data_IF_545607805392
#
_entry.id   IF_545607805392
#
_cell.length_a   1.000
_cell.length_b   1.000
_cell.length_c   1.000
_cell.angle_alpha   90.00
_cell.angle_beta   90.00
_cell.angle_gamma   90.00
#
_symmetry.space_group_name_H-M   'P 1'
#
loop_
_entity.id
_entity.type
_entity.pdbx_description
1 polymer ?
#
# COMPACT_ATOMS: atom_id res chain seq x y z
N UNK A 1 1.38 18.32 -21.38
CA UNK A 1 2.78 17.17 -21.27
C UNK A 1 2.95 16.02 -20.14
N UNK A 2 2.88 15.91 -18.76
CA UNK A 2 2.41 15.08 -18.00
C UNK A 2 1.46 14.37 -18.53
N UNK A 3 0.22 14.42 -18.77
CA UNK A 3 -0.72 13.93 -19.28
C UNK A 3 -0.89 13.44 -20.53
N UNK A 4 -0.36 13.55 -21.63
CA UNK A 4 0.38 12.92 -22.40
C UNK A 4 0.63 11.81 -22.06
N UNK A 5 2.04 11.98 -21.35
CA UNK A 5 2.82 10.80 -20.81
C UNK A 5 2.30 9.69 -20.28
N UNK A 6 1.57 10.42 -19.49
CA UNK A 6 0.52 8.86 -18.27
C UNK A 6 -0.32 8.64 -19.67
N UNK A 7 -1.40 9.38 -20.66
CA UNK A 7 -2.18 8.00 -22.00
C UNK A 7 -0.74 7.41 -22.82
N UNK A 8 0.42 7.81 -22.95
CA UNK A 8 1.14 7.29 -23.23
C UNK A 8 1.56 5.26 -22.70
N UNK A 9 1.61 6.04 -21.36
CA UNK A 9 1.66 4.88 -20.72
C UNK A 9 0.88 3.66 -20.33
N UNK A 10 -0.17 4.39 -20.27
CA UNK A 10 -1.22 3.62 -20.88
C UNK A 10 -1.86 2.66 -21.60
N UNK A 11 -1.55 3.35 -22.82
CA UNK A 11 -0.92 2.33 -24.18
C UNK A 11 -0.13 2.08 -24.68
N UNK A 12 0.75 1.71 -23.53
CA UNK A 12 1.80 1.12 -23.82
C UNK A 12 3.06 1.40 -24.68
N UNK A 13 2.96 2.72 -25.15
CA UNK A 13 3.49 3.21 -26.44
C UNK A 13 4.37 4.22 -25.45
N UNK A 14 5.78 4.25 -25.45
CA UNK A 14 6.63 4.99 -24.69
C UNK A 14 8.00 5.30 -25.78
N UNK A 15 8.19 6.53 -26.07
CA UNK A 15 9.04 6.82 -27.16
C UNK A 15 10.12 7.55 -26.19
N UNK A 16 11.23 7.45 -26.76
CA UNK A 16 12.38 8.00 -25.87
C UNK A 16 12.63 9.39 -24.99
N UNK A 17 11.66 10.51 -25.60
CA UNK A 17 11.39 11.65 -24.49
C UNK A 17 10.60 11.29 -23.57
N UNK A 18 9.62 10.41 -23.38
CA UNK A 18 8.94 10.33 -21.98
C UNK A 18 10.23 9.65 -21.31
N UNK A 19 11.34 8.71 -21.40
CA UNK A 19 11.27 7.72 -20.45
C UNK A 19 12.58 8.57 -20.27
N UNK A 20 13.00 9.53 -20.59
CA UNK A 20 14.09 10.68 -20.42
C UNK A 20 13.56 11.59 -19.19
N UNK A 21 12.15 12.07 -19.28
CA UNK A 21 11.08 12.83 -18.87
C UNK A 21 11.26 12.39 -16.86
N UNK A 22 10.80 10.59 -17.23
CA UNK A 22 10.41 9.93 -15.98
C UNK A 22 11.73 9.40 -15.09
N UNK A 23 12.94 9.92 -15.97
CA UNK A 23 14.31 9.39 -15.64
C UNK A 23 14.61 11.31 -14.56
N UNK A 24 14.36 11.85 -14.87
CA UNK A 24 14.48 13.27 -14.26
C UNK A 24 13.62 13.21 -13.02
N UNK A 25 12.48 12.25 -12.84
CA UNK A 25 11.43 12.51 -11.35
C UNK A 25 12.30 11.59 -10.39
N UNK A 26 13.72 10.83 -10.81
CA UNK A 26 13.96 10.08 -9.66
C UNK A 26 14.70 11.04 -8.86
N UNK A 27 14.94 12.42 -9.33
CA UNK A 27 15.56 12.94 -8.49
C UNK A 27 15.01 13.17 -6.73
N UNK A 28 15.70 13.76 -5.38
CA UNK A 28 15.16 13.30 -4.36
C UNK A 28 14.29 14.77 -4.24
N UNK A 29 12.91 14.74 -3.45
CA UNK A 29 11.98 15.65 -3.15
C UNK A 29 12.00 16.42 -1.87
N UNK A 30 11.87 16.93 -1.68
CA UNK A 30 11.92 17.89 -0.05
C UNK A 30 10.73 18.07 0.23
N UNK A 31 10.06 18.44 1.27
CA UNK A 31 8.90 18.62 1.60
C UNK A 31 9.33 18.85 2.84
N UNK A 32 8.48 20.40 3.50
CA UNK A 32 8.54 21.03 4.51
C UNK A 32 7.40 21.02 5.22
N UNK A 33 6.33 20.47 4.96
CA UNK A 33 5.17 20.64 6.12
C UNK A 33 5.31 19.18 6.37
N UNK A 34 6.04 18.86 6.78
CA UNK A 34 6.16 17.67 7.93
C UNK A 34 5.70 16.20 7.21
N UNK A 35 4.90 16.20 6.15
CA UNK A 35 3.93 14.96 5.54
C UNK A 35 5.36 14.59 4.85
N UNK A 36 5.82 13.12 4.71
CA UNK A 36 6.37 12.14 4.04
C UNK A 36 5.62 11.53 2.55
N UNK A 37 6.54 11.82 1.93
CA UNK A 37 5.54 11.23 0.66
C UNK A 37 5.42 9.54 0.53
N UNK A 38 3.95 9.65 -0.05
CA UNK A 38 3.77 8.24 0.04
C UNK A 38 4.82 7.13 -1.14
N UNK A 39 5.08 5.99 -0.77
CA UNK A 39 6.24 4.86 -1.57
C UNK A 39 5.26 3.72 -2.13
N UNK A 40 5.28 3.97 -3.19
CA UNK A 40 4.73 2.33 -3.68
C UNK A 40 5.10 1.46 -4.19
N UNK A 41 4.97 0.32 -4.08
CA UNK A 41 5.79 -1.16 -3.91
C UNK A 41 5.01 -1.97 -4.74
N UNK A 42 5.47 -2.80 -5.54
CA UNK A 42 5.10 -3.67 -6.65
C UNK A 42 4.21 -4.84 -5.32
N UNK A 43 4.64 -5.37 -4.20
CA UNK A 43 4.55 -5.85 -3.31
C UNK A 43 4.13 -5.92 -2.11
N UNK A 44 2.87 -6.46 -1.33
CA UNK A 44 2.33 -6.19 0.26
C UNK A 44 3.86 -6.41 1.20
N UNK A 45 4.35 -7.38 1.32
CA UNK A 45 5.06 -7.53 1.95
C UNK A 45 6.82 -6.58 2.31
N UNK A 46 6.78 -5.35 0.80
CA UNK A 46 7.45 -4.28 1.08
C UNK A 46 6.90 -3.10 1.24
N UNK A 47 5.40 -2.98 1.10
CA UNK A 47 5.06 -2.08 1.82
C UNK A 47 4.91 -1.84 3.42
N UNK A 48 4.49 -3.18 3.99
CA UNK A 48 4.54 -3.75 5.48
C UNK A 48 5.56 -2.98 6.25
N UNK A 49 6.65 -3.99 5.05
CA UNK A 49 8.25 -3.16 5.99
C UNK A 49 8.61 -2.08 5.72
N UNK A 50 8.28 -0.95 4.58
CA UNK A 50 8.53 0.11 4.59
C UNK A 50 7.73 0.88 5.65
N UNK A 51 6.48 0.50 6.01
CA UNK A 51 5.23 1.27 6.52
C UNK A 51 5.78 0.99 8.25
N UNK A 52 6.57 -0.43 8.76
CA UNK A 52 6.81 -0.98 9.94
C UNK A 52 8.66 -0.09 10.08
N UNK A 53 9.39 0.45 8.94
CA UNK A 53 10.11 1.50 9.28
C UNK A 53 9.93 3.20 9.58
N UNK A 54 8.76 3.26 9.03
CA UNK A 54 8.31 4.71 9.17
C UNK A 54 7.75 5.24 9.99
N UNK A 55 6.80 3.80 11.01
CA UNK A 55 6.38 3.72 12.25
C UNK A 55 7.75 3.76 13.33
N UNK A 56 8.38 2.87 13.00
CA UNK A 56 9.69 3.01 13.57
C UNK A 56 10.05 4.30 14.32
N UNK A 57 10.03 5.14 13.94
CA UNK A 57 11.21 6.19 13.29
C UNK A 57 10.19 7.21 14.24
N UNK A 58 9.20 7.05 14.53
CA UNK A 58 8.18 8.15 15.30
C UNK A 58 8.64 7.45 16.86
N UNK A 59 8.52 8.79 17.55
CA UNK A 59 8.90 8.48 18.78
C UNK A 59 7.85 8.67 19.87
N UNK A 60 6.64 8.41 19.60
CA UNK A 60 5.44 8.14 20.51
C UNK A 60 5.86 6.29 20.54
N UNK A 61 4.64 6.14 21.57
CA UNK A 61 4.38 4.40 21.82
C UNK A 61 3.26 4.27 20.73
N UNK A 62 3.77 2.80 20.68
CA UNK A 62 2.45 2.12 19.70
C UNK A 62 1.12 1.63 20.45
N UNK A 63 0.42 1.74 19.96
CA UNK A 63 -1.18 1.83 19.98
C UNK A 63 -1.25 0.42 18.95
N UNK A 64 -1.74 -0.91 19.39
CA UNK A 64 -2.22 -1.74 18.67
C UNK A 64 -3.69 -2.10 18.55
N UNK A 65 -4.43 -1.62 17.21
CA UNK A 65 -5.87 -1.90 16.92
C UNK A 65 -5.91 -3.32 16.66
N UNK A 66 -6.98 -4.17 16.47
CA UNK A 66 -7.10 -5.71 16.48
C UNK A 66 -8.14 -5.65 15.67
N UNK A 67 -8.11 -6.28 14.42
CA UNK A 67 -9.60 -6.11 13.96
C UNK A 67 -10.51 -7.41 13.98
N UNK A 68 -12.01 -7.20 13.85
CA UNK A 68 -12.82 -7.93 14.23
C UNK A 68 -13.37 -8.69 13.33
N UNK A 69 -12.99 -9.56 12.54
CA UNK A 69 -13.39 -10.26 11.86
C UNK A 69 -14.54 -11.63 11.80
N UNK A 70 -15.55 -11.32 11.31
CA UNK A 70 -16.57 -11.69 10.78
C UNK A 70 -16.73 -13.35 9.57
N UNK A 71 -17.02 -14.54 10.28
CA UNK A 71 -17.40 -15.55 9.01
C UNK A 71 -18.42 -15.58 8.27
N UNK A 72 -18.44 -15.24 6.71
CA UNK A 72 -19.65 -15.17 5.97
C UNK A 72 -20.18 -16.91 5.73
N UNK A 73 -21.26 -16.94 4.83
CA UNK A 73 -21.92 -18.24 3.93
C UNK A 73 -21.26 -17.83 2.67
N UNK A 74 -21.70 -19.22 2.43
CA UNK A 74 -21.04 -19.64 0.73
C UNK A 74 -22.28 -18.77 0.08
N UNK A 75 -22.36 -19.50 -1.37
CA UNK A 75 -23.80 -19.12 -2.35
C UNK A 75 -24.85 -20.01 -1.89
N UNK A 76 -24.10 -20.77 -1.23
CA UNK A 76 -25.37 -22.38 -0.70
C UNK A 76 -25.52 -22.24 0.44
N UNK A 77 -25.67 -21.12 1.26
CA UNK A 77 -25.61 -20.86 2.70
C UNK A 77 -25.18 -21.29 3.72
N UNK A 78 -24.01 -22.25 3.50
CA UNK A 78 -23.23 -22.97 4.29
C UNK A 78 -22.42 -22.31 4.79
N UNK A 79 -22.09 -21.83 6.01
CA UNK A 79 -20.80 -21.28 6.89
C UNK A 79 -19.47 -21.75 6.55
N UNK A 80 -18.49 -20.34 6.04
CA UNK A 80 -17.24 -20.91 5.17
C UNK A 80 -16.50 -21.45 6.79
N UNK A 81 -15.92 -21.92 6.41
CA UNK A 81 -14.69 -22.53 7.66
C UNK A 81 -13.47 -21.52 8.09
N UNK A 82 -13.15 -21.51 8.77
CA UNK A 82 -11.75 -20.56 9.60
C UNK A 82 -10.87 -20.36 8.69
N UNK A 83 -10.60 -21.52 8.14
CA UNK A 83 -9.22 -21.86 6.97
C UNK A 83 -9.27 -20.65 5.62
N UNK A 84 -10.53 -21.29 5.51
CA UNK A 84 -11.22 -20.68 4.07
C UNK A 84 -11.54 -18.99 4.10
N UNK A 85 -12.32 -18.48 5.40
CA UNK A 85 -12.53 -17.45 5.45
C UNK A 85 -11.02 -16.32 6.02
N UNK A 86 -10.08 -16.83 6.34
CA UNK A 86 -8.55 -16.30 6.89
C UNK A 86 -8.08 -16.05 5.35
N UNK A 87 -8.25 -17.26 4.46
CA UNK A 87 -7.64 -17.04 2.91
C UNK A 87 -7.85 -16.11 2.04
N UNK A 88 -9.36 -16.28 2.21
CA UNK A 88 -10.25 -14.60 1.79
C UNK A 88 -10.09 -13.47 2.14
N UNK A 89 -9.60 -13.33 3.23
CA UNK A 89 -8.75 -12.09 4.23
C UNK A 89 -7.48 -11.50 3.51
N UNK A 90 -7.01 -12.70 3.78
CA UNK A 90 -5.42 -12.60 3.27
C UNK A 90 -5.08 -12.06 1.71
N UNK A 91 -6.08 -12.73 0.63
CA UNK A 91 -6.20 -12.62 -0.69
C UNK A 91 -6.55 -10.50 -0.51
N UNK A 92 -7.39 -9.99 0.12
CA UNK A 92 -8.09 -8.93 0.31
C UNK A 92 -7.36 -7.70 0.76
N UNK A 93 -6.15 -8.28 1.29
CA UNK A 93 -5.06 -7.52 2.06
C UNK A 93 -5.74 -6.41 3.38
N UNK A 94 -6.63 -7.63 3.98
CA UNK A 94 -7.14 -7.21 5.41
C UNK A 94 -6.14 -7.55 6.35
N UNK A 95 -5.42 -6.36 7.00
CA UNK A 95 -4.70 -6.62 8.40
C UNK A 95 -5.40 -7.24 9.41
N UNK A 96 -4.57 -7.80 9.86
CA UNK A 96 -5.37 -8.53 11.53
C UNK A 96 -5.01 -7.92 12.34
N UNK A 97 -3.91 -6.88 12.39
CA UNK A 97 -3.59 -5.69 13.37
C UNK A 97 -2.87 -4.43 12.74
N UNK A 98 -3.70 -3.18 13.14
CA UNK A 98 -2.96 -1.98 12.67
C UNK A 98 -2.28 -1.28 13.82
N UNK A 99 -0.89 -1.36 13.90
CA UNK A 99 -0.19 -0.71 14.91
C UNK A 99 -0.19 0.84 14.57
N UNK A 100 -0.80 1.78 15.39
CA UNK A 100 -0.50 3.29 15.26
C UNK A 100 0.58 3.82 16.45
N UNK A 101 1.03 4.84 15.92
CA UNK A 101 1.98 5.98 16.40
C UNK A 101 1.15 6.98 16.35
N UNK A 102 1.02 7.92 17.30
CA UNK A 102 0.88 9.49 16.89
C UNK A 102 1.83 10.23 17.37
N UNK A 103 2.51 11.49 16.28
CA UNK A 103 3.41 12.27 17.04
C UNK A 103 2.67 13.63 17.93
#
# INVERSE_FOLDING_TARGET
EFIRMLSSMRTGVLEDWHIEEFRKLCRPVHYDDGISPTQLFPLKGQVEQYNLECLNKLPSETVVYKAMDSRGSDIYGNRLSLSAAEQLLDRLVCPKEVPLKVT
#
